data_IF_074022216291
#
_entry.id   IF_074022216291
#
_cell.length_a   1.000
_cell.length_b   1.000
_cell.length_c   1.000
_cell.angle_alpha   90.00
_cell.angle_beta   90.00
_cell.angle_gamma   90.00
#
_symmetry.space_group_name_H-M   'P 1'
#
loop_
_entity.id
_entity.type
_entity.pdbx_description
1 polymer ?
#
# COMPACT_ATOMS: atom_id res chain seq x y z
N UNK A 1 -15.00 -23.01 8.66
CA UNK A 1 -13.88 -22.50 7.15
C UNK A 1 -13.94 -21.17 7.76
N UNK A 2 -12.50 -21.15 8.81
CA UNK A 2 -11.97 -19.53 9.39
C UNK A 2 -11.55 -18.80 7.99
N UNK A 3 -12.10 -17.81 7.99
CA UNK A 3 -11.81 -16.68 6.61
C UNK A 3 -10.76 -16.53 7.32
N UNK A 4 -9.61 -17.17 8.14
CA UNK A 4 -8.28 -15.94 7.44
C UNK A 4 -7.65 -16.00 6.76
N UNK A 5 -7.92 -14.73 5.70
CA UNK A 5 -7.23 -14.49 5.36
C UNK A 5 -8.11 -12.71 4.85
N UNK A 6 -8.00 -11.92 5.59
CA UNK A 6 -8.35 -10.73 5.46
C UNK A 6 -7.23 -9.91 4.57
N UNK A 7 -7.79 -9.16 3.19
CA UNK A 7 -6.78 -8.27 2.68
C UNK A 7 -7.13 -6.94 3.06
N UNK A 8 -6.06 -6.46 3.74
CA UNK A 8 -6.44 -4.60 4.29
C UNK A 8 -6.24 -3.87 3.00
N UNK A 9 -7.21 -2.71 2.74
CA UNK A 9 -6.91 -2.02 1.85
C UNK A 9 -6.42 -0.22 2.56
N UNK A 10 -5.06 -0.04 1.99
CA UNK A 10 -4.67 0.75 1.97
C UNK A 10 -4.78 1.67 0.72
N UNK A 11 -5.23 3.07 1.06
CA UNK A 11 -5.80 4.01 0.44
C UNK A 11 -4.39 5.15 0.55
N UNK A 12 -3.99 5.38 -0.59
CA UNK A 12 -2.86 6.33 -0.46
C UNK A 12 -3.65 7.38 -1.33
N UNK A 13 -4.59 7.73 -1.80
CA UNK A 13 -5.12 8.93 -2.54
C UNK A 13 -4.59 10.84 -1.65
N UNK A 14 -4.15 10.96 -2.64
CA UNK A 14 -4.26 12.52 -1.45
C UNK A 14 -3.05 12.39 -1.09
N UNK A 15 -2.18 11.77 -0.99
CA UNK A 15 -0.92 11.42 -0.20
C UNK A 15 0.47 11.98 -0.65
N UNK A 16 1.24 12.87 0.06
CA UNK A 16 3.01 12.80 -0.81
C UNK A 16 3.15 11.36 -0.76
N UNK A 17 4.29 11.60 -1.92
CA UNK A 17 4.75 10.30 -1.95
C UNK A 17 5.56 9.55 -0.88
N UNK A 18 5.99 10.48 0.14
CA UNK A 18 7.12 10.13 1.21
C UNK A 18 5.86 9.78 2.43
N UNK A 19 5.09 9.84 2.70
CA UNK A 19 4.09 9.81 3.70
C UNK A 19 3.40 8.44 3.01
N UNK A 20 2.97 8.18 1.84
CA UNK A 20 2.53 7.00 1.43
C UNK A 20 3.92 5.53 1.74
N UNK A 21 4.88 5.78 1.32
CA UNK A 21 6.09 4.98 1.69
C UNK A 21 6.60 4.79 3.11
N UNK A 22 6.16 5.96 4.18
CA UNK A 22 6.06 5.74 5.65
C UNK A 22 4.82 4.72 6.19
N UNK A 23 3.58 4.87 5.19
CA UNK A 23 2.78 4.11 5.71
C UNK A 23 2.84 2.21 5.36
N UNK A 24 3.72 2.16 3.77
CA UNK A 24 3.73 1.39 3.42
C UNK A 24 5.21 0.64 4.60
N UNK A 25 6.11 1.04 5.08
CA UNK A 25 7.20 1.02 5.79
C UNK A 25 6.46 0.24 7.55
N UNK A 26 5.68 0.93 7.55
CA UNK A 26 4.68 0.77 9.07
C UNK A 26 3.95 -0.58 8.93
N UNK A 27 3.18 -0.88 7.88
CA UNK A 27 2.40 -2.10 7.57
C UNK A 27 3.53 -2.99 7.13
N UNK A 28 4.72 -2.83 6.85
CA UNK A 28 5.80 -4.05 6.78
C UNK A 28 6.24 -4.26 8.23
N UNK A 29 6.50 -3.47 8.82
CA UNK A 29 6.52 -3.51 10.49
C UNK A 29 5.62 -4.78 11.31
N UNK A 30 4.21 -4.19 11.21
CA UNK A 30 3.60 -4.73 10.91
C UNK A 30 2.96 -6.03 10.32
N UNK A 31 3.47 -6.41 9.83
CA UNK A 31 3.55 -7.99 8.75
C UNK A 31 4.81 -8.84 9.60
N UNK A 32 5.52 -8.33 9.79
CA UNK A 32 7.09 -8.48 10.29
C UNK A 32 7.07 -9.20 12.14
N UNK A 33 6.69 -8.13 13.32
CA UNK A 33 5.72 -8.49 14.19
C UNK A 33 5.13 -9.94 14.46
N UNK A 34 5.59 -10.75 15.88
CA UNK A 34 5.00 -11.60 16.38
C UNK A 34 3.20 -12.29 16.03
N UNK A 35 2.70 -11.37 16.26
CA UNK A 35 1.25 -11.67 16.09
C UNK A 35 0.56 -12.14 14.94
N UNK A 36 0.44 -12.85 14.29
CA UNK A 36 0.12 -13.51 13.24
C UNK A 36 -1.28 -14.24 12.73
N UNK A 37 -2.06 -14.21 13.70
CA UNK A 37 -3.25 -15.09 14.19
C UNK A 37 -4.43 -14.18 13.97
N UNK A 38 -4.35 -12.63 13.89
CA UNK A 38 -5.38 -11.88 13.38
C UNK A 38 -4.83 -10.74 12.44
N UNK A 39 -3.93 -10.89 11.85
CA UNK A 39 -2.73 -10.31 10.05
C UNK A 39 -3.83 -10.44 8.98
N UNK A 40 -3.76 -9.24 8.62
CA UNK A 40 -3.60 -9.45 7.19
C UNK A 40 -3.17 -9.93 6.42
N UNK A 41 -3.29 -11.30 5.44
CA UNK A 41 -2.54 -11.87 4.62
C UNK A 41 -2.08 -11.01 3.20
N UNK A 42 -2.45 -9.96 3.16
CA UNK A 42 -2.29 -8.93 2.00
C UNK A 42 -2.35 -7.73 2.46
N UNK A 43 -2.25 -7.25 1.63
CA UNK A 43 -2.74 -5.63 1.44
C UNK A 43 -2.72 -4.64 0.06
N UNK A 44 -3.98 -4.89 -0.04
CA UNK A 44 -4.32 -3.80 -1.60
C UNK A 44 -4.37 -3.05 -1.77
N UNK A 45 -3.20 -1.59 -2.28
CA UNK A 45 -2.94 -0.75 -2.38
C UNK A 45 -3.46 -0.14 -3.65
N UNK A 46 -4.51 1.13 -2.63
CA UNK A 46 -5.37 2.17 -3.75
C UNK A 46 -4.52 3.01 -4.05
N UNK A 47 -3.86 3.04 -5.26
CA UNK A 47 -3.44 4.62 -5.50
C UNK A 47 -4.14 6.08 -6.21
N UNK A 48 -5.73 5.67 -6.57
CA UNK A 48 -6.39 6.57 -7.47
C UNK A 48 -7.66 6.60 -6.75
N UNK A 49 -8.17 7.90 -7.46
CA UNK A 49 -9.61 7.86 -8.07
C UNK A 49 -9.95 8.61 -8.77
N UNK A 50 -11.02 7.91 -9.82
CA UNK A 50 -11.37 8.75 -11.08
C UNK A 50 -10.65 8.59 -11.84
N UNK A 51 -11.78 8.13 -13.19
CA UNK A 51 -11.26 8.88 -14.69
C UNK A 51 -11.17 10.19 -14.86
N UNK A 52 -11.38 11.19 -13.67
CA UNK A 52 -11.42 12.84 -14.04
C UNK A 52 -10.84 13.41 -13.15
N UNK A 53 -9.01 12.79 -12.63
CA UNK A 53 -8.23 13.59 -11.83
C UNK A 53 -7.44 14.65 -12.94
N UNK A 54 -7.58 15.87 -12.97
CA UNK A 54 -6.77 16.99 -13.36
C UNK A 54 -5.10 16.43 -13.28
N UNK A 55 -4.93 15.51 -11.89
CA UNK A 55 -3.23 15.96 -12.05
C UNK A 55 -2.87 14.51 -12.12
N UNK A 56 -3.24 14.10 -13.66
CA UNK A 56 -2.53 13.17 -14.00
C UNK A 56 -0.93 12.57 -14.34
N UNK A 57 -0.40 13.84 -14.04
CA UNK A 57 1.48 13.82 -13.52
C UNK A 57 1.81 13.10 -12.10
N UNK A 58 0.83 13.41 -10.86
CA UNK A 58 1.69 13.24 -9.55
C UNK A 58 0.96 11.84 -9.46
N UNK A 59 -0.25 10.93 -10.04
CA UNK A 59 -0.74 9.72 -9.89
C UNK A 59 0.49 8.77 -10.23
N UNK A 60 1.08 9.09 -11.05
CA UNK A 60 2.48 8.12 -12.62
C UNK A 60 3.83 7.94 -11.44
N UNK A 61 3.92 9.71 -10.81
CA UNK A 61 4.95 9.48 -10.05
C UNK A 61 4.66 8.31 -8.69
N UNK A 62 3.57 8.77 -8.21
CA UNK A 62 3.24 7.86 -6.77
C UNK A 62 3.11 6.66 -7.24
N UNK A 63 2.80 5.94 -8.39
CA UNK A 63 2.17 4.76 -8.64
C UNK A 63 4.21 4.00 -9.00
N UNK A 64 4.90 4.99 -9.48
CA UNK A 64 5.84 4.40 -9.69
C UNK A 64 6.73 4.48 -8.82
N UNK A 65 6.68 5.41 -7.61
CA UNK A 65 7.78 5.46 -6.48
C UNK A 65 7.34 4.16 -6.01
N UNK A 66 5.90 3.93 -5.49
CA UNK A 66 5.39 2.54 -4.90
C UNK A 66 5.66 1.20 -5.69
N UNK A 67 5.99 1.13 -6.79
CA UNK A 67 6.43 -0.09 -7.78
C UNK A 67 7.98 -0.43 -7.03
N UNK A 68 8.87 0.91 -7.44
CA UNK A 68 10.10 0.63 -7.11
C UNK A 68 10.49 0.16 -5.59
N UNK A 69 9.62 0.92 -4.88
CA UNK A 69 9.95 0.35 -3.23
C UNK A 69 9.61 -1.08 -3.21
N UNK A 70 8.59 -1.54 -3.66
CA UNK A 70 8.07 -2.73 -3.76
C UNK A 70 9.09 -3.67 -4.28
N UNK A 71 9.58 -3.16 -5.26
CA UNK A 71 10.59 -4.31 -6.06
C UNK A 71 11.69 -4.25 -5.13
N UNK A 72 12.06 -3.17 -4.53
CA UNK A 72 13.53 -3.04 -3.62
C UNK A 72 13.38 -4.04 -2.53
N UNK A 73 11.92 -4.45 -2.39
CA UNK A 73 11.64 -5.28 -0.82
C UNK A 73 11.37 -6.58 -1.48
N UNK A 74 11.37 -6.83 -2.88
CA UNK A 74 10.67 -8.43 -3.34
C UNK A 74 9.55 -8.61 -2.92
N UNK A 75 8.50 -7.71 -2.61
CA UNK A 75 7.57 -8.10 -2.63
C UNK A 75 6.62 -8.35 -4.33
#
# INVERSE_FOLDING_TARGET
MEQYGATQRLELYGLHLGDALNLLKQIEQDFNEENRATRPTSTEIIIVYGKNSAYGGADEKMRSGILAYLEQRNY
#
